data_IF_424244297830
#
_entry.id   IF_424244297830
#
_cell.length_a   1.000
_cell.length_b   1.000
_cell.length_c   1.000
_cell.angle_alpha   90.00
_cell.angle_beta   90.00
_cell.angle_gamma   90.00
#
_symmetry.space_group_name_H-M   'P 1'
#
loop_
_entity.id
_entity.type
_entity.pdbx_description
1 polymer ?
#
# COMPACT_ATOMS: atom_id res chain seq x y z
N UNK A 1 22.01 -49.03 2.50
CA UNK A 1 21.41 -47.93 1.66
C UNK A 1 20.40 -46.95 2.72
N UNK A 2 20.94 -45.80 1.92
CA UNK A 2 19.73 -44.77 2.66
C UNK A 2 19.32 -43.95 1.64
N UNK A 3 18.41 -44.25 1.64
CA UNK A 3 17.53 -43.12 0.60
C UNK A 3 17.01 -42.03 1.35
N UNK A 4 17.55 -40.76 0.83
CA UNK A 4 17.21 -39.42 1.09
C UNK A 4 16.12 -38.99 -0.15
N UNK A 5 15.15 -39.17 1.12
CA UNK A 5 13.98 -38.32 0.22
C UNK A 5 14.02 -36.57 0.07
N UNK A 6 14.70 -36.27 -1.04
CA UNK A 6 14.55 -35.24 -1.76
C UNK A 6 13.36 -34.69 -1.67
N UNK A 7 12.45 -34.06 -0.58
CA UNK A 7 11.08 -33.59 -0.32
C UNK A 7 11.03 -32.06 -2.07
N UNK A 8 10.46 -32.21 -2.55
CA UNK A 8 11.07 -31.14 -3.57
C UNK A 8 9.78 -30.17 -3.14
N UNK A 9 9.73 -29.18 -2.30
CA UNK A 9 9.19 -27.78 -2.13
C UNK A 9 8.43 -27.41 -3.41
N UNK A 10 7.57 -27.78 -4.23
CA UNK A 10 7.32 -26.65 -4.72
C UNK A 10 6.63 -25.22 -4.20
N UNK A 11 7.17 -24.07 -3.97
CA UNK A 11 6.40 -23.04 -3.81
C UNK A 11 5.43 -22.68 -5.09
N UNK A 12 3.86 -23.12 -5.20
CA UNK A 12 3.19 -22.81 -5.35
C UNK A 12 3.13 -20.79 -5.77
N UNK A 13 3.34 -20.55 -6.49
CA UNK A 13 2.77 -19.13 -6.67
C UNK A 13 1.12 -19.20 -6.71
N UNK A 14 0.26 -19.19 -5.47
CA UNK A 14 -0.91 -18.82 -5.74
C UNK A 14 -0.94 -17.17 -6.56
N UNK A 15 -2.28 -17.60 -7.37
CA UNK A 15 -2.73 -16.08 -7.94
C UNK A 15 -2.98 -15.12 -6.50
N UNK A 16 -2.77 -13.96 -6.82
CA UNK A 16 -2.91 -12.79 -5.81
C UNK A 16 -4.59 -12.73 -6.69
N UNK A 17 -5.28 -12.87 -5.08
CA UNK A 17 -6.41 -13.30 -5.28
C UNK A 17 -7.18 -11.74 -5.86
N UNK A 18 -8.43 -11.02 -6.54
CA UNK A 18 -8.83 -9.90 -7.04
C UNK A 18 -8.72 -9.34 -5.60
N UNK A 19 -9.15 -10.11 -4.31
CA UNK A 19 -9.31 -8.52 -3.19
C UNK A 19 -7.75 -8.22 -2.84
N UNK A 20 -6.88 -9.14 -3.31
CA UNK A 20 -5.49 -8.33 -2.64
C UNK A 20 -5.54 -7.67 -3.64
N UNK A 21 -5.65 -7.44 -5.03
CA UNK A 21 -5.30 -6.00 -6.07
C UNK A 21 -6.01 -5.05 -5.28
N UNK A 22 -7.65 -5.13 -5.14
CA UNK A 22 -8.25 -4.06 -4.60
C UNK A 22 -7.75 -3.33 -2.94
N UNK A 23 -6.92 -4.58 -2.58
CA UNK A 23 -6.40 -4.06 -1.07
C UNK A 23 -4.98 -3.16 -1.22
N UNK A 24 -4.22 -3.72 -2.51
CA UNK A 24 -2.81 -2.93 -2.83
C UNK A 24 -3.58 -1.40 -3.99
N UNK A 25 -4.22 -1.54 -4.64
CA UNK A 25 -4.63 -0.34 -4.92
C UNK A 25 -5.58 0.72 -3.91
N UNK A 26 -6.18 0.19 -3.16
CA UNK A 26 -6.73 1.16 -1.75
C UNK A 26 -5.33 1.62 -1.12
N UNK A 27 -4.27 0.93 -0.92
CA UNK A 27 -2.77 1.60 -0.16
C UNK A 27 -2.60 2.73 -1.39
N UNK A 28 -2.46 2.64 -2.62
CA UNK A 28 -2.26 3.50 -3.43
C UNK A 28 -2.49 4.76 -3.10
N UNK A 29 -4.10 5.09 -2.88
CA UNK A 29 -5.01 5.46 -2.47
C UNK A 29 -4.60 6.38 -1.22
N UNK A 30 -4.10 5.69 -0.15
CA UNK A 30 -3.81 6.01 0.94
C UNK A 30 -2.76 6.78 1.27
N UNK A 31 -1.59 6.68 0.35
CA UNK A 31 -0.26 7.27 0.56
C UNK A 31 -0.18 7.87 -0.73
N UNK A 32 -0.81 8.43 -1.79
CA UNK A 32 -1.55 9.68 -2.49
C UNK A 32 -1.85 10.55 -1.47
N UNK A 33 -3.17 10.01 -0.93
CA UNK A 33 -3.64 11.14 0.38
C UNK A 33 -2.92 11.54 1.25
N UNK A 34 -1.98 10.54 2.09
CA UNK A 34 -0.66 11.19 2.74
C UNK A 34 0.06 12.13 1.98
N UNK A 35 0.57 12.03 0.89
CA UNK A 35 1.69 12.79 0.24
C UNK A 35 1.09 14.76 0.09
N UNK A 36 -0.35 14.88 -0.62
CA UNK A 36 -0.96 16.04 -0.51
C UNK A 36 -1.31 16.66 0.97
N UNK A 37 -1.37 15.69 2.03
CA UNK A 37 -0.85 16.54 3.33
C UNK A 37 0.29 16.58 3.78
N UNK A 38 1.13 15.85 3.72
CA UNK A 38 2.98 16.55 3.68
C UNK A 38 2.95 17.26 2.71
N UNK A 39 2.21 17.96 1.68
CA UNK A 39 2.68 18.84 0.95
C UNK A 39 2.50 20.27 1.23
N UNK A 40 1.74 20.44 1.82
CA UNK A 40 0.87 21.32 3.05
C UNK A 40 1.28 21.64 4.16
N UNK A 41 2.16 20.64 4.65
CA UNK A 41 2.61 20.56 6.09
C UNK A 41 4.46 20.57 5.72
N UNK A 42 5.19 21.71 5.78
CA UNK A 42 6.43 21.08 5.22
C UNK A 42 7.43 21.14 6.51
N UNK A 43 6.46 21.58 7.50
CA UNK A 43 7.43 21.76 8.53
C UNK A 43 7.40 19.97 9.31
N UNK A 44 6.48 18.88 8.85
CA UNK A 44 7.10 17.74 9.15
C UNK A 44 7.97 17.04 8.30
N UNK A 45 8.69 16.36 8.75
CA UNK A 45 10.21 15.62 8.51
C UNK A 45 9.64 14.17 7.67
N UNK A 46 8.84 14.06 7.13
CA UNK A 46 8.32 13.35 5.61
C UNK A 46 8.14 14.10 4.78
N UNK A 47 9.25 13.76 3.69
CA UNK A 47 9.08 13.64 2.50
C UNK A 47 7.64 13.58 1.57
N UNK A 48 7.01 14.37 1.08
CA UNK A 48 5.88 14.11 0.26
C UNK A 48 6.47 13.57 -1.02
N UNK A 49 7.45 13.61 -1.66
CA UNK A 49 7.83 12.98 -2.93
C UNK A 49 8.60 11.03 -2.75
N UNK A 50 8.87 11.14 -1.11
CA UNK A 50 8.87 9.46 -0.78
C UNK A 50 7.31 9.02 -1.17
N UNK A 51 6.44 9.72 -0.24
CA UNK A 51 4.86 9.54 0.29
C UNK A 51 4.69 9.15 -1.44
N UNK A 52 4.66 10.27 -2.43
CA UNK A 52 3.89 10.09 -3.91
C UNK A 52 4.91 8.53 -4.31
N UNK A 53 6.07 7.95 -3.89
CA UNK A 53 6.78 7.34 -4.99
C UNK A 53 6.10 5.58 -4.16
N UNK A 54 5.97 5.95 -3.05
CA UNK A 54 5.08 4.51 -2.10
C UNK A 54 3.58 4.52 -2.96
N UNK A 55 3.19 5.95 -2.84
CA UNK A 55 1.49 5.46 -4.07
C UNK A 55 1.62 4.94 -5.34
N UNK A 56 2.97 5.10 -5.87
CA UNK A 56 3.60 4.48 -7.10
C UNK A 56 3.70 3.24 -7.16
N UNK A 57 4.44 2.86 -6.48
CA UNK A 57 4.79 1.20 -5.98
C UNK A 57 3.52 0.59 -5.90
N UNK A 58 2.61 1.06 -5.06
CA UNK A 58 1.35 0.15 -4.74
C UNK A 58 0.72 0.24 -6.24
N UNK A 59 0.50 1.21 -6.81
CA UNK A 59 -0.07 1.62 -8.39
C UNK A 59 0.44 -0.03 -9.20
N UNK A 60 1.96 -0.06 -9.50
CA UNK A 60 2.64 -0.80 -9.88
C UNK A 60 2.30 -2.38 -9.70
N UNK A 61 2.21 -2.50 -8.47
CA UNK A 61 1.67 -3.47 -7.73
C UNK A 61 0.77 -4.40 -7.85
N UNK A 62 -0.67 -3.49 -8.16
CA UNK A 62 -2.12 -3.48 -8.73
C UNK A 62 -2.21 -4.03 -9.92
N UNK A 63 -1.28 -3.32 -10.82
CA UNK A 63 -1.04 -3.25 -12.14
C UNK A 63 -0.76 -4.69 -12.58
N UNK A 64 0.98 -4.92 -11.81
CA UNK A 64 1.43 -6.50 -11.93
C UNK A 64 0.48 -7.72 -11.90
N UNK A 65 -0.56 -7.37 -10.40
CA UNK A 65 -1.66 -8.38 -9.75
C UNK A 65 -2.63 -8.62 -11.09
N UNK A 66 -2.63 -7.72 -12.32
CA UNK A 66 -3.67 -7.80 -13.48
C UNK A 66 -4.56 -6.57 -13.33
N UNK A 67 -4.52 -5.20 -12.68
CA UNK A 67 -5.66 -4.65 -12.07
C UNK A 67 -5.31 -3.75 -13.32
N UNK A 68 -6.28 -3.42 -14.09
CA UNK A 68 -6.29 -2.02 -15.16
C UNK A 68 -5.74 -0.75 -14.36
N UNK A 69 -4.92 -0.09 -14.80
CA UNK A 69 -5.04 1.41 -14.91
C UNK A 69 -6.25 2.15 -14.53
N UNK A 70 -7.51 2.15 -15.26
CA UNK A 70 -8.87 2.27 -15.27
C UNK A 70 -9.15 1.84 -13.72
N UNK A 71 -9.04 0.82 -13.28
CA UNK A 71 -9.58 0.22 -12.23
C UNK A 71 -8.86 0.47 -10.97
N UNK A 72 -7.67 0.78 -11.21
CA UNK A 72 -6.83 1.52 -9.81
C UNK A 72 -6.72 3.31 -9.81
N UNK A 73 -7.17 3.94 -10.84
CA UNK A 73 -7.41 5.46 -11.11
C UNK A 73 -9.33 5.66 -10.13
N UNK A 74 -10.04 4.20 -10.85
CA UNK A 74 -11.35 4.45 -10.19
C UNK A 74 -11.41 4.35 -8.56
N UNK A 75 -10.28 3.15 -8.21
CA UNK A 75 -10.44 3.34 -6.33
C UNK A 75 -9.88 4.29 -6.00
N UNK A 76 -8.80 5.13 -6.38
CA UNK A 76 -7.67 6.28 -6.17
C UNK A 76 -8.82 7.47 -5.70
N UNK A 77 -9.57 7.23 -7.24
CA UNK A 77 -10.75 8.96 -6.94
C UNK A 77 -11.37 8.90 -6.21
N UNK A 78 -11.98 7.40 -5.64
CA UNK A 78 -13.08 7.27 -4.27
C UNK A 78 -12.36 7.55 -3.06
N UNK A 79 -11.25 7.42 -2.93
CA UNK A 79 -10.37 7.12 -1.72
C UNK A 79 -9.62 7.95 -0.98
N UNK A 80 -9.06 8.81 -1.98
CA UNK A 80 -7.71 9.31 -1.35
C UNK A 80 -8.04 11.02 -1.29
N UNK A 81 -9.49 11.00 -0.99
CA UNK A 81 -10.28 12.48 -0.06
C UNK A 81 -10.61 11.93 0.83
N UNK A 82 -10.66 10.40 1.12
CA UNK A 82 -11.36 10.21 2.80
C UNK A 82 -9.95 10.29 3.62
N UNK A 83 -8.68 9.80 2.55
CA UNK A 83 -7.41 9.52 3.45
C UNK A 83 -7.05 10.88 3.63
N UNK A 84 -6.99 12.12 2.83
CA UNK A 84 -6.72 13.05 2.88
C UNK A 84 -7.19 13.59 4.35
N UNK A 85 -8.48 13.21 4.50
CA UNK A 85 -9.07 13.63 5.80
C UNK A 85 -8.72 13.23 6.82
N UNK A 86 -8.38 11.69 6.68
CA UNK A 86 -8.06 11.12 8.06
C UNK A 86 -6.52 11.10 8.09
N UNK A 87 -5.36 11.20 7.54
CA UNK A 87 -4.35 11.67 7.90
C UNK A 87 -4.51 12.72 8.18
N UNK A 88 -5.27 14.38 8.01
CA UNK A 88 -5.22 15.28 8.85
C UNK A 88 -5.98 15.44 9.84
N UNK A 89 -6.64 14.58 10.39
CA UNK A 89 -7.05 14.34 12.01
C UNK A 89 -5.92 13.60 12.12
N UNK A 90 -5.28 12.42 11.92
CA UNK A 90 -4.29 12.04 12.65
C UNK A 90 -3.34 12.82 12.73
N UNK A 91 -2.71 13.90 12.17
CA UNK A 91 -1.48 14.73 12.48
C UNK A 91 -2.03 15.70 14.02
N UNK A 92 -3.38 16.14 13.86
CA UNK A 92 -3.87 16.40 15.26
C UNK A 92 -3.45 15.65 16.42
N UNK A 93 -4.89 16.06 17.13
CA UNK A 93 -4.63 15.33 18.74
C UNK A 93 -6.20 13.78 18.45
N UNK A 94 -6.35 13.81 17.38
CA UNK A 94 -7.27 12.45 17.49
C UNK A 94 -6.58 11.03 17.44
N UNK A 95 -7.23 10.73 18.86
CA UNK A 95 -6.43 9.45 18.69
C UNK A 95 -6.61 8.10 18.32
N UNK A 96 -8.47 8.59 17.27
CA UNK A 96 -8.71 7.21 16.83
C UNK A 96 -7.98 7.43 15.23
N UNK A 97 -8.13 8.37 14.57
CA UNK A 97 -7.54 8.63 13.62
C UNK A 97 -6.38 8.26 13.24
N UNK A 98 -5.16 8.67 14.39
CA UNK A 98 -3.83 7.84 14.62
C UNK A 98 -3.77 6.12 14.63
N UNK A 99 -4.04 5.83 15.13
CA UNK A 99 -4.37 4.38 15.03
C UNK A 99 -5.50 3.83 13.74
N UNK A 100 -6.10 4.35 13.16
CA UNK A 100 -6.54 3.64 12.21
C UNK A 100 -5.12 3.65 10.72
N UNK A 101 -4.58 5.21 11.39
CA UNK A 101 -3.35 5.41 10.00
C UNK A 101 -2.38 4.46 10.18
N UNK A 102 -2.01 4.44 11.57
CA UNK A 102 -1.03 3.12 11.88
C UNK A 102 -1.02 1.68 11.42
N UNK A 103 -2.55 1.21 11.89
CA UNK A 103 -2.81 0.25 11.48
C UNK A 103 -3.16 -0.29 9.77
N UNK A 104 -3.65 1.01 9.17
CA UNK A 104 -3.34 0.84 7.42
C UNK A 104 -2.17 0.61 7.30
N UNK A 105 -1.29 2.02 7.39
CA UNK A 105 0.37 1.64 7.00
C UNK A 105 0.84 0.76 7.12
N UNK A 106 0.92 -0.17 8.55
CA UNK A 106 1.04 -1.40 8.90
C UNK A 106 0.86 -2.74 7.92
N UNK A 107 -0.65 -2.56 7.25
CA UNK A 107 -1.46 -3.67 6.36
C UNK A 107 -0.79 -3.34 5.26
N UNK A 108 -0.65 -2.13 4.61
CA UNK A 108 -0.03 -1.43 3.27
C UNK A 108 1.37 -2.19 3.52
N UNK A 109 2.38 -1.85 4.56
CA UNK A 109 3.54 -2.66 4.35
C UNK A 109 3.67 -3.87 4.38
N UNK A 110 2.97 -4.86 4.74
CA UNK A 110 2.80 -6.12 4.59
C UNK A 110 2.81 -6.61 3.28
N UNK A 111 2.03 -5.93 2.32
CA UNK A 111 1.91 -6.04 0.90
C UNK A 111 3.42 -5.58 0.39
N UNK A 112 4.16 -4.88 0.50
CA UNK A 112 5.37 -4.52 -0.15
C UNK A 112 6.19 -5.92 0.08
N UNK A 113 6.90 -5.96 -1.73
CA UNK A 113 7.79 -7.08 -2.21
C UNK A 113 8.98 -7.67 -0.84
N UNK A 114 9.11 -8.22 -0.04
CA UNK A 114 10.45 -8.03 0.82
C UNK A 114 12.37 -7.87 0.04
N UNK A 115 12.75 -6.94 0.58
CA UNK A 115 13.70 -6.66 0.31
C UNK A 115 14.55 -7.69 -0.16
N UNK A 116 14.74 -8.02 -1.68
CA UNK A 116 15.67 -9.47 -2.22
C UNK A 116 15.15 -10.43 -3.04
N UNK A 117 13.79 -10.10 -3.67
CA UNK A 117 13.80 -11.49 -4.64
C UNK A 117 13.60 -10.48 -5.91
N UNK A 118 14.31 -10.34 -6.79
CA UNK A 118 13.72 -9.78 -8.68
C UNK A 118 12.57 -10.79 -9.21
#
# INVERSE_FOLDING_TARGET
MRIAAAVFVLMSAAPASSDQAEDVADCAAFWAGAAQVFERNPQLDISPDTTRALAQEFRDIAGAAGMSAQDIAGIEAKRTADYRLLHRRAMGSDAQSRDIVERKSGRCEGLLPAPGHP
#
